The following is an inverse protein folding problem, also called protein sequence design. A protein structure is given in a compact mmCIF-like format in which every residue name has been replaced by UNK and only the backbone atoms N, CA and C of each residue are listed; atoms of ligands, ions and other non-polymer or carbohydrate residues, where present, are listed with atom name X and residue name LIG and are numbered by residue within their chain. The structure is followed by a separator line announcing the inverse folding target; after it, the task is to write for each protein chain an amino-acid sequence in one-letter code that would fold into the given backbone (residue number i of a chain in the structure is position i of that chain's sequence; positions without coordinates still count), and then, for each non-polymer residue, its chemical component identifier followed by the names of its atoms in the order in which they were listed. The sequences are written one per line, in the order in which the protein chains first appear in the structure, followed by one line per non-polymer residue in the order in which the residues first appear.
data_IF_673566641057
#
_entry.id   IF_673566641057
#
_cell.length_a   1.000
_cell.length_b   1.000
_cell.length_c   1.000
_cell.angle_alpha   90.00
_cell.angle_beta   90.00
_cell.angle_gamma   90.00
#
_symmetry.space_group_name_H-M   'P 1'
#
loop_
_entity.id
_entity.type
_entity.pdbx_description
1 polymer ?
#
# COMPACT_ATOMS: atom_id res chain seq x y z
N UNK A 1 23.94 39.24 42.21
CA UNK A 1 22.91 40.06 41.10
C UNK A 1 23.19 39.54 39.71
N UNK A 2 24.27 40.24 38.97
CA UNK A 2 24.79 40.53 37.63
C UNK A 2 24.88 38.48 36.96
N UNK A 3 25.71 37.95 37.65
CA UNK A 3 26.45 36.40 37.44
C UNK A 3 24.77 35.28 37.50
N UNK A 4 23.68 35.97 38.25
CA UNK A 4 22.37 35.29 38.31
C UNK A 4 21.49 35.30 37.25
N UNK A 5 21.57 36.65 37.17
CA UNK A 5 20.80 37.49 35.48
C UNK A 5 21.13 36.71 34.40
N UNK A 6 22.53 36.67 33.99
CA UNK A 6 23.29 36.18 33.06
C UNK A 6 22.96 34.92 32.54
N UNK A 7 23.02 33.87 33.59
CA UNK A 7 22.29 32.04 33.91
C UNK A 7 21.30 32.21 33.63
N UNK A 8 20.35 33.12 34.17
CA UNK A 8 19.14 33.12 33.54
C UNK A 8 18.37 33.44 32.26
N UNK A 9 19.10 34.66 31.35
CA UNK A 9 18.87 34.86 30.23
C UNK A 9 19.74 33.76 29.25
N UNK A 10 20.64 33.67 29.92
CA UNK A 10 20.80 31.82 29.02
C UNK A 10 20.14 30.54 28.89
N UNK A 11 19.39 30.09 30.23
CA UNK A 11 18.51 29.20 30.42
C UNK A 11 17.04 29.58 29.37
N UNK A 12 16.48 30.58 29.32
CA UNK A 12 15.54 31.79 28.69
C UNK A 12 15.76 31.17 27.72
N UNK A 13 17.49 31.91 27.00
CA UNK A 13 17.55 31.62 25.44
C UNK A 13 17.58 30.04 25.14
N UNK A 14 18.37 28.73 25.89
CA UNK A 14 17.99 27.38 25.37
C UNK A 14 17.16 27.09 25.19
N UNK A 15 16.26 27.50 26.24
CA UNK A 15 14.33 26.74 26.38
C UNK A 15 14.18 27.58 25.41
N UNK A 16 14.19 28.35 24.81
CA UNK A 16 13.18 29.45 23.31
C UNK A 16 13.92 28.98 21.94
N UNK A 17 15.12 28.35 22.17
CA UNK A 17 15.65 27.73 21.08
C UNK A 17 15.36 26.43 20.39
N UNK A 18 15.08 25.53 22.28
CA UNK A 18 14.34 24.34 22.17
C UNK A 18 13.04 23.92 22.15
N UNK A 19 12.03 25.11 22.23
CA UNK A 19 10.81 25.02 21.90
C UNK A 19 10.72 25.63 20.24
N UNK A 20 11.58 26.43 19.86
CA UNK A 20 11.43 26.49 18.31
C UNK A 20 11.83 25.22 17.54
N UNK A 21 12.25 24.07 17.97
CA UNK A 21 12.61 23.21 17.28
C UNK A 21 11.95 22.08 17.60
N UNK A 22 11.05 22.12 18.64
CA UNK A 22 9.39 21.79 18.79
C UNK A 22 8.71 21.90 17.76
N UNK A 23 8.50 22.54 17.15
CA UNK A 23 7.50 23.06 15.73
C UNK A 23 8.05 21.66 14.94
N UNK A 24 6.91 20.82 15.40
CA UNK A 24 7.07 19.10 14.23
C UNK A 24 7.19 19.86 12.76
N UNK A 25 7.68 19.60 12.25
CA UNK A 25 8.14 19.60 10.89
C UNK A 25 7.43 18.85 10.26
N UNK A 26 5.76 19.63 9.50
CA UNK A 26 5.15 18.70 8.59
C UNK A 26 5.55 18.27 7.34
N UNK A 27 5.98 16.62 7.82
CA UNK A 27 6.35 15.80 6.92
C UNK A 27 5.55 15.71 5.98
N UNK A 28 5.82 15.99 4.85
CA UNK A 28 4.75 15.03 3.32
C UNK A 28 4.74 13.69 3.47
N UNK A 29 3.91 12.74 3.66
CA UNK A 29 3.42 11.32 3.99
C UNK A 29 4.20 11.38 2.49
N UNK A 30 4.71 10.32 2.94
CA UNK A 30 5.46 8.94 2.07
C UNK A 30 4.30 8.06 1.56
N UNK A 31 4.06 7.80 0.22
CA UNK A 31 3.34 7.25 -0.18
C UNK A 31 3.65 5.87 -1.34
N UNK A 32 3.92 4.51 -0.89
CA UNK A 32 4.34 3.39 -2.02
C UNK A 32 3.10 2.80 -2.34
N UNK A 33 3.60 2.59 -4.22
CA UNK A 33 2.47 1.91 -4.12
C UNK A 33 3.53 0.89 -5.36
N UNK A 34 2.49 -0.81 -5.43
CA UNK A 34 3.17 -2.22 -6.17
C UNK A 34 2.63 -1.20 -8.14
N UNK A 35 3.94 -1.26 -8.43
CA UNK A 35 3.08 -1.39 -10.29
C UNK A 35 1.93 -1.99 -10.74
N UNK A 36 1.25 -1.40 -11.41
CA UNK A 36 0.18 -2.18 -12.01
C UNK A 36 -1.36 -1.11 -11.77
N UNK A 37 -2.30 -2.29 -12.02
CA UNK A 37 -3.78 -1.21 -11.60
C UNK A 37 -3.67 -0.76 -10.19
N UNK A 38 -3.03 -1.18 -9.16
CA UNK A 38 -2.73 -1.07 -7.88
C UNK A 38 -2.06 0.51 -7.69
N UNK A 39 -1.39 0.58 -8.94
CA UNK A 39 -0.63 2.21 -8.65
C UNK A 39 -1.89 2.77 -9.56
N UNK A 40 -2.27 2.44 -10.17
CA UNK A 40 -3.34 3.46 -11.37
C UNK A 40 -4.31 3.79 -10.93
N UNK A 41 -4.42 3.07 -9.67
CA UNK A 41 -5.62 3.73 -9.10
C UNK A 41 -5.64 4.72 -8.01
N UNK A 42 -4.66 5.11 -8.26
CA UNK A 42 -4.02 6.18 -7.43
C UNK A 42 -3.42 7.84 -8.23
N UNK A 43 -3.65 7.24 -9.80
CA UNK A 43 -2.99 8.80 -10.26
C UNK A 43 -3.79 9.82 -10.84
N UNK A 44 -5.11 9.64 -10.44
CA UNK A 44 -6.07 11.48 -9.84
C UNK A 44 -5.38 11.82 -8.63
N UNK A 45 -5.13 11.00 -7.56
CA UNK A 45 -4.57 11.83 -6.17
C UNK A 45 -3.32 12.12 -7.07
N UNK A 46 -2.49 11.69 -7.55
CA UNK A 46 -1.36 12.56 -8.23
C UNK A 46 -0.94 13.47 -8.67
N UNK A 47 -2.16 13.40 -9.88
CA UNK A 47 -2.22 14.40 -10.41
C UNK A 47 -2.76 15.60 -9.98
N UNK A 48 -3.82 15.83 -9.01
CA UNK A 48 -4.55 16.22 -7.75
C UNK A 48 -3.84 16.81 -6.99
N UNK A 49 -2.68 16.55 -6.32
CA UNK A 49 -1.89 16.90 -5.11
C UNK A 49 -0.36 16.85 -5.24
N UNK A 50 0.24 16.69 -6.32
CA UNK A 50 1.61 16.20 -6.61
C UNK A 50 2.25 16.57 -5.55
N UNK A 51 2.52 17.85 -4.95
CA UNK A 51 3.39 18.43 -3.70
C UNK A 51 2.74 18.23 -2.19
N UNK A 52 1.93 17.40 -2.32
CA UNK A 52 1.04 17.02 -0.69
C UNK A 52 1.80 15.67 -0.77
N UNK A 53 2.28 14.92 -1.07
CA UNK A 53 2.58 13.06 -1.10
C UNK A 53 3.84 13.29 -1.74
N UNK A 54 4.69 12.31 -1.23
CA UNK A 54 6.18 11.64 -1.51
C UNK A 54 5.61 10.50 -2.28
N UNK A 55 5.48 10.43 -3.53
CA UNK A 55 4.83 9.06 -4.01
C UNK A 55 6.45 8.30 -4.87
N UNK A 56 6.34 7.29 -4.27
CA UNK A 56 7.31 5.66 -5.04
C UNK A 56 6.56 4.70 -5.12
N UNK A 57 6.63 3.96 -6.58
CA UNK A 57 5.99 3.68 -7.50
C UNK A 57 6.96 2.16 -7.59
N UNK A 58 7.05 1.06 -7.09
CA UNK A 58 8.39 0.02 -6.83
C UNK A 58 7.66 -1.25 -7.66
N UNK A 59 8.18 -1.90 -8.44
CA UNK A 59 7.97 -3.00 -9.46
C UNK A 59 7.67 -4.43 -8.32
N UNK A 60 7.91 -4.11 -7.50
CA UNK A 60 8.33 -5.66 -6.30
C UNK A 60 7.63 -5.41 -4.67
N UNK A 61 7.19 -6.03 -4.45
CA UNK A 61 6.31 -5.80 -3.05
C UNK A 61 7.14 -6.42 -1.89
N UNK A 62 8.26 -6.88 -1.98
CA UNK A 62 9.30 -6.88 -0.79
C UNK A 62 10.56 -5.88 -0.92
N UNK A 63 10.25 -5.04 -2.19
CA UNK A 63 11.20 -3.43 -1.63
C UNK A 63 9.70 -2.00 -0.73
N UNK A 64 8.44 -2.52 -0.69
CA UNK A 64 7.57 -1.76 -0.26
C UNK A 64 7.22 -2.27 1.32
N UNK A 65 7.32 -3.64 1.39
CA UNK A 65 7.06 -4.52 3.20
C UNK A 65 7.70 -4.09 3.79
N UNK A 66 9.07 -4.16 3.74
CA UNK A 66 9.91 -3.72 4.79
C UNK A 66 10.13 -1.90 5.05
N UNK A 67 9.97 -1.68 4.43
CA UNK A 67 9.82 -0.11 4.51
C UNK A 67 8.57 0.11 5.32
N UNK A 68 6.97 -0.27 5.25
CA UNK A 68 6.15 0.15 5.57
C UNK A 68 6.42 -0.12 7.00
N UNK A 69 6.75 -1.71 7.22
CA UNK A 69 7.10 -2.11 8.50
C UNK A 69 8.33 -1.41 9.58
N UNK A 70 9.14 -0.47 8.84
CA UNK A 70 10.24 0.48 9.54
C UNK A 70 9.40 1.57 9.75
N UNK A 71 8.48 2.09 9.24
CA UNK A 71 7.90 3.37 9.23
C UNK A 71 9.02 4.50 7.78
N UNK A 72 9.38 3.63 7.34
CA UNK A 72 10.16 5.27 6.45
C UNK A 72 8.85 4.89 5.54
N UNK A 73 7.88 4.26 5.03
CA UNK A 73 6.86 4.53 4.12
C UNK A 73 5.82 4.91 4.91
N UNK A 74 4.72 5.88 5.11
CA UNK A 74 3.68 5.84 5.80
C UNK A 74 2.47 5.02 5.60
N UNK A 75 1.96 5.25 3.97
CA UNK A 75 0.61 4.42 3.13
C UNK A 75 1.53 3.47 1.82
N UNK A 76 0.89 2.32 2.13
CA UNK A 76 1.42 1.70 0.83
C UNK A 76 0.03 0.82 0.13
N UNK A 77 -0.04 1.12 -1.33
CA UNK A 77 -0.98 0.35 -1.92
C UNK A 77 -0.21 -0.41 -2.33
N UNK A 78 -1.13 -2.08 -1.94
CA UNK A 78 -0.68 -3.36 -1.80
C UNK A 78 -1.61 -4.44 -2.47
N UNK A 79 -1.74 -5.56 -3.04
CA UNK A 79 -2.85 -6.57 -2.98
C UNK A 79 -2.64 -6.70 -1.36
N UNK A 80 -4.69 -6.91 -1.43
CA UNK A 80 -5.49 -7.39 -0.43
C UNK A 80 -4.66 -8.84 0.70
N UNK A 81 -4.27 -9.80 -0.08
CA UNK A 81 -3.58 -10.74 0.36
C UNK A 81 -2.18 -10.45 0.86
N UNK A 82 -1.68 -9.39 0.61
CA UNK A 82 -0.20 -8.83 1.15
C UNK A 82 -0.67 -8.30 2.23
N UNK A 83 -1.75 -7.18 2.51
CA UNK A 83 -2.20 -6.10 3.35
C UNK A 83 -2.64 -7.35 4.68
N UNK A 84 -3.27 -8.55 4.56
CA UNK A 84 -3.95 -9.47 5.42
C UNK A 84 -2.22 -9.91 6.07
N UNK A 85 -1.31 -10.30 5.38
CA UNK A 85 -0.04 -10.93 5.84
C UNK A 85 0.67 -9.90 6.86
N UNK A 86 0.53 -8.89 6.07
CA UNK A 86 1.20 -6.96 7.10
C UNK A 86 0.61 -6.70 8.16
N UNK A 87 -1.12 -6.70 8.41
CA UNK A 87 -1.29 -6.83 8.91
C UNK A 87 -1.43 -7.97 10.63
N UNK A 88 -1.48 -9.04 10.55
CA UNK A 88 -0.90 -10.54 11.26
C UNK A 88 0.63 -10.19 11.60
N UNK A 89 1.03 -10.20 11.11
CA UNK A 89 2.98 -10.09 11.00
C UNK A 89 2.94 -8.79 11.76
N UNK A 90 2.42 -7.84 12.04
CA UNK A 90 2.76 -6.80 12.62
C UNK A 90 2.10 -6.62 13.95
N UNK A 91 0.78 -7.53 14.08
CA UNK A 91 0.14 -7.80 15.51
C UNK A 91 -0.88 -6.35 15.64
N UNK A 92 -1.07 -6.07 13.98
CA UNK A 92 -2.68 -4.70 14.07
C UNK A 92 -1.77 -3.32 13.78
N UNK A 93 -0.69 -3.09 13.71
CA UNK A 93 0.29 -1.99 13.48
C UNK A 93 -0.17 -1.65 12.41
N UNK A 94 0.15 -2.52 11.60
CA UNK A 94 -0.66 -2.23 10.01
C UNK A 94 -2.26 -2.51 10.25
N UNK A 95 -2.69 -1.55 9.49
CA UNK A 95 -4.09 -1.06 9.47
C UNK A 95 -4.38 -1.30 7.93
N UNK A 96 -5.40 -1.87 7.39
CA UNK A 96 -6.41 -1.40 5.85
C UNK A 96 -6.86 -0.03 6.33
N UNK A 97 -6.57 0.82 5.35
CA UNK A 97 -7.45 2.39 4.79
C UNK A 97 -8.45 2.30 4.18
N UNK A 98 -8.09 1.78 2.98
CA UNK A 98 -9.24 2.04 1.58
C UNK A 98 -8.77 0.66 0.59
N UNK A 99 -10.14 0.26 -0.14
CA UNK A 99 -9.87 -0.79 -1.17
C UNK A 99 -9.77 0.51 -2.38
N UNK A 100 -8.53 0.75 -3.03
CA UNK A 100 -8.66 1.68 -4.43
C UNK A 100 -8.77 1.28 -5.55
N UNK A 101 -8.57 -0.32 -6.37
CA UNK A 101 -9.18 -0.78 -6.90
C UNK A 101 -9.62 -2.27 -7.20
N UNK A 102 -10.86 -2.04 -8.13
CA UNK A 102 -11.53 -2.77 -7.90
C UNK A 102 -11.61 -3.96 -9.43
N UNK A 103 -11.93 -5.16 -9.60
CA UNK A 103 -12.29 -5.55 -10.80
C UNK A 103 -10.63 -5.94 -11.84
N UNK A 104 -9.63 -6.45 -11.11
CA UNK A 104 -8.15 -6.31 -11.34
C UNK A 104 -8.28 -8.04 -12.59
N UNK A 105 -9.42 -9.43 -12.52
CA UNK A 105 -9.74 -10.15 -12.78
C UNK A 105 -10.69 -10.89 -13.43
N UNK A 106 -9.83 -11.11 -14.76
CA UNK A 106 -10.52 -11.33 -16.00
C UNK A 106 -10.12 -12.71 -16.30
N UNK A 107 -11.15 -13.52 -17.22
CA UNK A 107 -11.24 -14.79 -17.92
C UNK A 107 -11.09 -14.07 -19.57
N UNK A 108 -10.07 -14.68 -20.35
CA UNK A 108 -10.31 -14.22 -21.68
C UNK A 108 -10.75 -15.83 -22.44
N UNK A 109 -11.14 -15.86 -23.73
CA UNK A 109 -10.99 -17.04 -24.48
C UNK A 109 -10.53 -16.38 -26.03
N UNK A 110 -10.54 -17.17 -26.54
CA UNK A 110 -10.43 -16.82 -28.06
C UNK A 110 -11.18 -16.24 -29.05
N UNK A 111 -12.75 -16.54 -28.66
CA UNK A 111 -13.82 -15.83 -28.72
C UNK A 111 -14.84 -17.40 -29.63
N UNK A 112 -14.00 -18.62 -30.04
CA UNK A 112 -15.15 -19.60 -30.35
C UNK A 112 -15.11 -20.67 -29.69
N UNK A 113 -14.67 -20.78 -27.91
CA UNK A 113 -14.35 -21.35 -26.95
C UNK A 113 -16.17 -22.05 -26.53
N UNK A 114 -16.89 -21.47 -26.65
CA UNK A 114 -18.44 -21.38 -26.28
C UNK A 114 -17.87 -21.28 -24.78
N UNK A 115 -17.03 -20.45 -24.38
CA UNK A 115 -17.19 -19.90 -22.87
C UNK A 115 -18.53 -18.53 -22.37
N UNK A 116 -19.56 -19.04 -21.79
CA UNK A 116 -20.43 -18.07 -21.39
C UNK A 116 -20.41 -17.87 -20.17
N UNK A 117 -19.75 -18.86 -19.50
CA UNK A 117 -20.55 -19.17 -17.94
C UNK A 117 -19.65 -19.63 -17.11
N UNK A 118 -19.26 -19.44 -15.80
CA UNK A 118 -17.82 -20.46 -14.88
C UNK A 118 -18.26 -22.38 -15.43
N UNK A 119 -19.41 -22.50 -15.36
CA UNK A 119 -19.91 -23.85 -15.70
C UNK A 119 -19.14 -24.42 -17.12
N UNK A 120 -19.25 -23.77 -17.97
CA UNK A 120 -18.45 -24.12 -19.21
C UNK A 120 -16.70 -24.37 -19.35
N UNK A 121 -16.53 -24.06 -18.05
CA UNK A 121 -14.98 -24.25 -18.32
C UNK A 121 -14.22 -25.96 -17.41
N UNK A 122 -15.67 -26.39 -17.37
CA UNK A 122 -15.24 -27.91 -16.60
C UNK A 122 -14.62 -28.22 -18.05
N UNK A 123 -13.28 -29.56 -17.17
CA UNK A 123 -12.59 -30.45 -18.44
C UNK A 123 -11.59 -29.46 -19.12
N UNK A 124 -11.56 -28.19 -19.28
CA UNK A 124 -10.79 -27.15 -19.80
C UNK A 124 -9.80 -26.88 -19.04
N UNK A 125 -8.54 -26.31 -19.39
CA UNK A 125 -7.25 -26.00 -18.73
C UNK A 125 -7.11 -24.57 -18.96
N UNK A 126 -6.76 -23.95 -17.69
CA UNK A 126 -7.16 -22.38 -17.50
C UNK A 126 -5.48 -22.05 -16.80
N UNK A 127 -4.59 -20.69 -17.79
CA UNK A 127 -3.73 -20.45 -17.56
C UNK A 127 -4.25 -19.25 -16.32
N UNK A 128 -3.59 -19.13 -15.25
CA UNK A 128 -3.45 -18.34 -14.33
C UNK A 128 -2.21 -17.59 -14.52
N UNK A 129 -2.46 -16.23 -13.97
CA UNK A 129 -1.16 -15.65 -13.53
C UNK A 129 -0.45 -15.27 -12.46
N UNK A 130 0.76 -15.16 -11.84
CA UNK A 130 1.13 -15.22 -10.58
C UNK A 130 0.80 -16.07 -9.87
N UNK A 131 1.52 -17.56 -9.71
CA UNK A 131 1.59 -18.39 -8.63
C UNK A 131 1.40 -18.15 -7.87
N UNK A 132 0.81 -18.33 -6.33
CA UNK A 132 0.46 -18.20 -5.35
C UNK A 132 -0.23 -16.57 -5.32
N UNK A 133 -0.55 -16.13 -6.19
CA UNK A 133 -0.90 -14.40 -5.76
C UNK A 133 -2.68 -14.70 -6.38
N UNK A 134 -2.73 -13.17 -5.55
CA UNK A 134 -4.32 -13.15 -5.72
C UNK A 134 -5.15 -13.67 -6.71
N UNK A 135 -4.79 -13.50 -8.43
CA UNK A 135 -5.38 -13.90 -9.02
C UNK A 135 -5.69 -15.42 -9.24
N UNK A 136 -4.41 -16.37 -8.59
CA UNK A 136 -4.69 -17.99 -8.57
C UNK A 136 -5.87 -18.47 -7.09
N UNK A 137 -5.45 -17.56 -6.13
CA UNK A 137 -6.27 -18.24 -4.92
C UNK A 137 -8.28 -17.43 -5.44
N UNK A 138 -8.06 -16.33 -5.67
CA UNK A 138 -9.69 -15.71 -6.18
C UNK A 138 -10.20 -16.96 -7.30
N UNK A 139 -9.13 -17.07 -8.37
CA UNK A 139 -9.83 -18.19 -9.83
C UNK A 139 -9.92 -19.62 -8.71
N UNK A 140 -9.28 -20.15 -7.92
CA UNK A 140 -9.55 -21.23 -7.14
C UNK A 140 -10.70 -21.47 -6.51
N UNK A 141 -10.93 -20.42 -5.60
CA UNK A 141 -11.94 -20.24 -5.02
C UNK A 141 -13.48 -20.16 -5.78
N UNK A 142 -13.26 -19.94 -6.52
CA UNK A 142 -14.14 -19.39 -8.01
C UNK A 142 -14.98 -20.87 -8.45
N UNK A 143 -13.69 -21.92 -8.84
CA UNK A 143 -14.24 -23.00 -9.14
C UNK A 143 -14.16 -23.38 -8.77
N UNK A 144 -13.64 -23.85 -7.37
CA UNK A 144 -14.29 -24.67 -6.50
C UNK A 144 -15.42 -24.52 -5.57
N UNK A 145 -15.97 -22.95 -5.86
CA UNK A 145 -17.43 -22.83 -5.20
C UNK A 145 -18.29 -23.74 -6.31
N UNK A 146 -18.05 -23.34 -7.19
CA UNK A 146 -19.17 -24.06 -8.69
C UNK A 146 -18.73 -25.72 -8.67
N UNK A 147 -18.02 -26.22 -8.14
CA UNK A 147 -17.81 -27.84 -7.99
C UNK A 147 -16.77 -27.95 -9.50
N UNK A 148 -16.21 -27.25 -9.68
CA UNK A 148 -14.86 -27.46 -10.51
C UNK A 148 -14.02 -27.76 -9.85
#
# INVERSE_FOLDING_TARGET
MKKFLLGLTALVMALTLALSVAVAEVSVPRVAALKGPTAMGMVKMMSDAPDAYDFTISAAIDEITPKLVKGEVDIAAVPANMASVLYNNTEGAVKVLAINTLGVLYIVENGDSGVSSIADLKGRTLYASGKGASPECALNYLIGQNGL
#
